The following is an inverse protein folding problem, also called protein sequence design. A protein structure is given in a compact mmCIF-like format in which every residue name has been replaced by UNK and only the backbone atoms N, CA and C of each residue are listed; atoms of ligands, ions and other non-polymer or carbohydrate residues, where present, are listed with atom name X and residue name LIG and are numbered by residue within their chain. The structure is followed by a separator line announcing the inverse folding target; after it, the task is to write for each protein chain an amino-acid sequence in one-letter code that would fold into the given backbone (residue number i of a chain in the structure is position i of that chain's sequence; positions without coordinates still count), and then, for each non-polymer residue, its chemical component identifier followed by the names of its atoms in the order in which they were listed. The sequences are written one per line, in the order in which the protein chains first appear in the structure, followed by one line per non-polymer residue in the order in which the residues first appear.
data_IF_265827510534
#
_entry.id   IF_265827510534
#
_cell.length_a   1.000
_cell.length_b   1.000
_cell.length_c   1.000
_cell.angle_alpha   90.00
_cell.angle_beta   90.00
_cell.angle_gamma   90.00
#
_symmetry.space_group_name_H-M   'P 1'
#
loop_
_entity.id
_entity.type
_entity.pdbx_description
1 polymer ?
#
# COMPACT_ATOMS: atom_id res chain seq x y z
N UNK A 1 19.07 -7.62 3.39
CA UNK A 1 17.74 -8.59 3.76
C UNK A 1 16.47 -7.67 3.60
N UNK A 2 15.75 -7.80 2.53
CA UNK A 2 14.39 -6.91 2.14
C UNK A 2 13.71 -7.26 3.15
N UNK A 3 12.44 -6.56 4.03
CA UNK A 3 11.74 -6.93 4.49
C UNK A 3 10.66 -5.94 3.82
N UNK A 4 9.23 -7.11 3.21
CA UNK A 4 8.26 -6.06 2.83
C UNK A 4 6.97 -6.20 3.65
N UNK A 5 6.46 -4.97 4.05
CA UNK A 5 5.31 -4.75 4.90
C UNK A 5 3.95 -4.53 4.51
N UNK A 6 2.80 -5.72 4.44
CA UNK A 6 1.84 -5.27 3.74
C UNK A 6 1.11 -4.03 4.89
N UNK A 7 0.47 -3.02 4.88
CA UNK A 7 -0.21 -2.02 5.31
C UNK A 7 -1.31 -2.13 5.13
N UNK A 8 -1.83 -0.84 4.58
CA UNK A 8 -3.12 -0.16 4.44
C UNK A 8 -3.02 1.44 3.82
N UNK A 9 -3.79 1.85 2.60
CA UNK A 9 -3.97 3.03 2.52
C UNK A 9 -4.35 3.77 4.23
N UNK A 10 -4.29 4.94 4.30
CA UNK A 10 -5.25 5.75 4.93
C UNK A 10 -4.23 5.02 6.79
N UNK A 11 -2.72 4.65 6.52
CA UNK A 11 -2.72 3.90 7.87
C UNK A 11 -1.91 5.04 8.55
N UNK A 12 -1.57 6.31 7.55
CA UNK A 12 -0.99 7.73 8.18
C UNK A 12 -2.33 8.95 7.94
N UNK A 13 -3.11 8.25 8.07
CA UNK A 13 -4.56 9.70 7.70
C UNK A 13 -4.16 10.76 8.23
N UNK A 14 -3.89 10.58 9.44
CA UNK A 14 -4.08 12.27 10.41
C UNK A 14 -3.08 12.58 10.09
N UNK A 15 -1.76 12.64 9.19
CA UNK A 15 -0.86 13.48 9.26
C UNK A 15 -1.01 14.39 8.26
N UNK A 16 -2.07 13.93 7.01
CA UNK A 16 -2.78 14.44 6.51
C UNK A 16 -4.23 14.79 6.39
N UNK A 17 -4.70 15.17 7.01
CA UNK A 17 -6.15 15.64 7.28
C UNK A 17 -7.25 14.43 6.52
N UNK A 18 -7.25 13.03 7.10
CA UNK A 18 -7.99 12.31 6.09
C UNK A 18 -8.83 10.79 7.51
N UNK A 19 -8.46 11.33 9.14
CA UNK A 19 -9.26 10.77 9.73
C UNK A 19 -10.17 11.13 9.78
N UNK A 20 -11.32 12.15 9.06
CA UNK A 20 -12.60 11.89 9.38
C UNK A 20 -13.45 11.05 7.80
N UNK A 21 -12.45 10.50 6.78
CA UNK A 21 -12.59 9.54 5.70
C UNK A 21 -13.43 8.57 5.91
N UNK A 22 -14.50 8.05 4.93
CA UNK A 22 -14.92 6.89 5.71
C UNK A 22 -14.50 5.55 5.54
N UNK A 23 -12.88 5.51 4.66
CA UNK A 23 -12.18 4.60 4.69
C UNK A 23 -11.58 4.53 6.01
N UNK A 24 -11.05 5.54 6.39
CA UNK A 24 -10.35 5.66 8.08
C UNK A 24 -11.17 5.13 8.80
N UNK A 25 -12.51 5.49 9.26
CA UNK A 25 -13.58 5.52 10.15
C UNK A 25 -14.22 4.07 10.10
N UNK A 26 -14.46 3.37 9.12
CA UNK A 26 -14.89 1.84 8.58
C UNK A 26 -13.83 1.28 9.29
N UNK A 27 -12.44 1.48 8.52
CA UNK A 27 -11.55 0.33 8.97
C UNK A 27 -11.17 0.40 10.46
N UNK A 28 -10.75 1.75 11.36
CA UNK A 28 -10.55 1.66 12.42
C UNK A 28 -11.41 1.35 13.32
N UNK A 29 -12.91 1.29 12.89
CA UNK A 29 -14.02 0.16 13.63
C UNK A 29 -13.98 -0.61 14.21
N UNK A 30 -12.77 -1.59 13.36
CA UNK A 30 -12.09 -3.10 13.49
C UNK A 30 -11.23 -3.15 14.74
N UNK A 31 -11.24 -2.32 15.81
CA UNK A 31 -10.06 -2.07 17.19
C UNK A 31 -9.25 -1.27 16.48
N UNK A 32 -9.20 0.04 15.87
CA UNK A 32 -8.32 1.15 15.49
C UNK A 32 -6.93 0.37 14.68
N UNK A 33 -7.28 -0.44 13.43
CA UNK A 33 -6.13 -1.33 13.00
C UNK A 33 -5.45 -0.42 11.95
N UNK A 34 -6.18 0.65 11.55
CA UNK A 34 -4.95 1.49 11.15
C UNK A 34 -3.73 2.14 11.93
N UNK A 35 -4.39 2.81 13.12
CA UNK A 35 -3.42 3.31 14.31
C UNK A 35 -2.53 2.33 15.02
N UNK A 36 -2.93 1.13 14.62
CA UNK A 36 -1.99 -0.21 15.23
C UNK A 36 -0.78 -0.39 13.66
N UNK A 37 -1.30 -0.17 12.86
CA UNK A 37 -0.79 -0.78 11.50
C UNK A 37 0.68 0.31 11.36
N UNK A 38 0.05 1.97 11.84
CA UNK A 38 1.48 2.73 11.49
C UNK A 38 2.18 2.85 12.42
N UNK A 39 2.02 1.91 13.96
CA UNK A 39 3.05 1.62 14.95
C UNK A 39 4.10 0.76 14.77
N UNK A 40 3.40 -0.31 13.72
CA UNK A 40 4.41 -1.16 13.39
C UNK A 40 5.31 -0.77 11.89
N UNK A 41 4.45 0.27 11.07
CA UNK A 41 5.07 1.04 10.03
C UNK A 41 6.28 1.79 10.29
N UNK A 42 5.88 2.71 11.77
CA UNK A 42 7.10 3.53 12.29
C UNK A 42 8.37 2.86 13.23
N UNK A 43 8.03 1.59 13.51
CA UNK A 43 9.37 0.38 14.04
C UNK A 43 9.87 0.31 12.93
N UNK A 44 9.40 -0.41 12.14
CA UNK A 44 10.13 -0.85 10.64
C UNK A 44 11.10 0.48 9.98
N UNK A 45 10.25 1.50 9.55
CA UNK A 45 10.78 3.02 9.15
C UNK A 45 12.54 3.07 10.23
N UNK A 46 12.54 2.68 11.87
CA UNK A 46 13.61 3.12 12.51
C UNK A 46 14.14 2.14 12.31
N UNK A 47 14.44 1.32 11.87
CA UNK A 47 15.05 -0.55 11.93
C UNK A 47 16.42 -0.03 11.02
N UNK A 48 17.08 -1.45 11.56
CA UNK A 48 18.45 -1.11 10.05
C UNK A 48 18.05 -2.01 9.27
N UNK A 49 16.56 -2.57 9.08
CA UNK A 49 16.47 -3.29 7.72
C UNK A 49 15.79 -2.82 7.00
N UNK A 50 16.30 -3.24 5.62
CA UNK A 50 15.92 -2.13 4.07
C UNK A 50 14.76 -2.87 3.96
N UNK A 51 13.63 -2.05 4.05
CA UNK A 51 12.00 -2.21 3.66
C UNK A 51 11.27 -1.90 2.48
N UNK A 52 10.82 -2.43 2.16
CA UNK A 52 8.63 -1.58 1.66
C UNK A 52 8.05 -2.02 2.33
N UNK A 53 7.23 -1.11 2.37
CA UNK A 53 5.88 -0.87 2.96
C UNK A 53 4.83 -0.76 1.84
N UNK A 54 3.90 -1.83 1.69
CA UNK A 54 2.47 -1.70 0.52
C UNK A 54 1.51 -1.22 1.35
N UNK A 55 0.98 -0.28 0.73
CA UNK A 55 -0.22 0.25 1.45
C UNK A 55 -1.37 -0.11 0.30
N UNK A 56 -1.75 -0.96 0.28
CA UNK A 56 -3.05 -1.42 -0.77
C UNK A 56 -4.10 -0.78 0.00
N UNK A 57 -5.47 -0.29 -1.62
CA UNK A 57 -6.40 -0.12 -1.19
C UNK A 57 -7.35 -1.39 -0.70
N UNK A 58 -8.86 -1.20 -1.39
CA UNK A 58 -9.65 -2.19 -0.41
C UNK A 58 -9.97 -3.32 -0.96
N UNK A 59 -9.51 -4.44 -0.59
CA UNK A 59 -9.17 -5.32 -0.75
C UNK A 59 -9.56 -6.67 -1.78
N UNK A 60 -9.94 -6.38 -3.00
CA UNK A 60 -10.83 -7.77 -4.10
C UNK A 60 -10.37 -8.78 -3.80
N UNK A 61 -11.34 -9.95 -4.24
CA UNK A 61 -11.08 -11.52 -4.57
C UNK A 61 -11.05 -11.88 -5.75
N UNK A 62 -11.55 -10.55 -6.78
CA UNK A 62 -11.81 -10.65 -8.01
C UNK A 62 -9.98 -11.09 -8.68
N UNK A 63 -10.05 -11.58 -10.28
CA UNK A 63 -8.90 -11.26 -10.96
C UNK A 63 -8.91 -9.54 -11.05
N UNK A 64 -7.63 -9.09 -11.36
CA UNK A 64 -7.30 -7.39 -11.50
C UNK A 64 -8.40 -7.16 -12.67
N UNK A 65 -8.54 -6.33 -12.96
CA UNK A 65 -9.96 -5.50 -14.12
C UNK A 65 -8.91 -4.49 -14.37
N UNK A 66 -8.28 -3.76 -13.93
CA UNK A 66 -8.02 -2.46 -14.33
C UNK A 66 -6.33 -2.72 -13.91
N UNK A 67 -5.57 -1.36 -14.75
CA UNK A 67 -4.12 -0.97 -14.53
C UNK A 67 -3.59 -0.94 -13.22
N UNK A 68 -2.20 -1.20 -12.64
CA UNK A 68 -1.78 -0.87 -11.27
C UNK A 68 -1.51 0.35 -10.99
N UNK A 69 -2.21 0.72 -10.05
CA UNK A 69 -2.09 2.78 -9.89
C UNK A 69 -0.42 2.26 -8.68
N UNK A 70 0.51 2.52 -8.52
CA UNK A 70 1.89 3.01 -7.48
C UNK A 70 1.56 4.19 -7.14
N UNK A 71 1.69 4.53 -5.76
CA UNK A 71 1.53 6.48 -5.53
C UNK A 71 2.46 6.26 -4.49
N UNK A 72 3.14 7.57 -3.99
CA UNK A 72 3.93 8.30 -3.19
C UNK A 72 2.84 7.93 -1.77
N UNK A 73 3.58 7.71 -0.54
CA UNK A 73 2.47 7.78 0.88
C UNK A 73 1.52 8.99 0.94
N UNK A 74 0.66 8.90 1.63
CA UNK A 74 -0.23 9.86 1.88
C UNK A 74 -0.90 10.37 0.91
N UNK A 75 -1.03 9.83 -0.39
CA UNK A 75 -1.88 9.88 -1.42
C UNK A 75 -2.94 9.56 -1.81
N UNK A 76 -3.21 8.58 -1.83
CA UNK A 76 -4.74 7.53 -1.98
C UNK A 76 -5.50 7.69 -1.11
N UNK A 77 -7.00 8.07 -0.85
CA UNK A 77 -7.72 7.81 -0.14
C UNK A 77 -8.76 6.92 -0.62
N UNK A 78 -9.12 6.36 -1.62
CA UNK A 78 -9.78 5.52 -1.70
C UNK A 78 -8.98 4.54 -2.86
N UNK A 79 -9.80 3.99 -3.07
CA UNK A 79 -9.94 2.80 -4.35
C UNK A 79 -10.16 1.42 -3.98
N UNK A 80 -9.84 0.59 -4.62
CA UNK A 80 -9.50 -0.59 -4.56
C UNK A 80 -8.34 -1.53 -5.43
N UNK A 81 -8.39 -3.06 -5.17
CA UNK A 81 -7.07 -3.87 -5.86
C UNK A 81 -7.42 -5.28 -5.57
N UNK A 82 -7.02 -5.95 -6.08
CA UNK A 82 -6.92 -7.42 -6.44
C UNK A 82 -6.05 -8.05 -5.66
N UNK A 83 -6.46 -9.03 -4.69
CA UNK A 83 -5.27 -9.89 -3.61
C UNK A 83 -4.43 -9.93 -4.63
N UNK A 84 -4.49 -10.49 -5.85
CA UNK A 84 -3.01 -11.23 -6.68
C UNK A 84 -2.32 -10.32 -7.00
N UNK A 85 -2.87 -8.76 -7.43
CA UNK A 85 -1.96 -7.39 -7.96
C UNK A 85 -1.42 -6.85 -6.61
N UNK A 86 -1.55 -7.08 -5.30
CA UNK A 86 -0.79 -6.59 -4.48
C UNK A 86 -0.24 -7.91 -4.16
N UNK A 87 -0.35 -9.21 -4.49
CA UNK A 87 1.12 -10.19 -4.27
C UNK A 87 2.04 -10.16 -4.69
N UNK A 88 1.64 -9.99 -6.52
CA UNK A 88 2.51 -9.21 -7.59
C UNK A 88 3.40 -8.56 -7.43
N UNK A 89 3.06 -7.14 -6.83
CA UNK A 89 3.86 -5.79 -6.25
C UNK A 89 4.92 -6.37 -4.99
N UNK A 90 4.17 -7.37 -4.44
CA UNK A 90 5.02 -7.57 -3.12
C UNK A 90 5.92 -8.30 -3.11
N UNK A 91 5.83 -9.11 -4.24
CA UNK A 91 6.83 -10.15 -5.22
C UNK A 91 8.09 -9.06 -5.55
N UNK A 92 7.78 -8.25 -6.52
CA UNK A 92 8.64 -7.54 -7.30
C UNK A 92 9.24 -6.89 -6.20
N UNK A 93 8.68 -6.29 -5.04
CA UNK A 93 9.41 -5.41 -4.04
C UNK A 93 10.55 -6.06 -3.18
N UNK A 94 10.11 -7.35 -3.22
CA UNK A 94 11.39 -7.99 -2.96
C UNK A 94 13.05 -7.85 -3.62
N UNK A 95 12.73 -8.02 -4.75
CA UNK A 95 13.65 -8.24 -6.17
C UNK A 95 14.24 -6.56 -7.23
N UNK A 96 13.04 -5.61 -6.55
CA UNK A 96 13.56 -4.58 -7.04
C UNK A 96 14.05 -3.30 -6.28
N UNK A 97 15.98 -3.32 -6.31
CA UNK A 97 16.22 -1.92 -5.39
C UNK A 97 15.68 -0.76 -5.51
N UNK A 98 14.80 -0.20 -6.70
CA UNK A 98 13.86 0.94 -6.67
C UNK A 98 12.79 0.91 -5.17
N UNK A 99 12.47 -0.17 -4.70
CA UNK A 99 11.45 -0.20 -4.06
C UNK A 99 12.16 -0.13 -2.61
N UNK A 100 13.85 -0.28 -2.42
CA UNK A 100 14.32 -0.08 -1.22
C UNK A 100 14.03 1.09 -0.30
N UNK A 101 13.53 0.90 0.75
CA UNK A 101 13.03 2.33 1.90
C UNK A 101 11.90 2.91 1.62
N UNK A 102 10.72 2.12 0.62
CA UNK A 102 9.86 2.72 0.36
C UNK A 102 8.89 3.02 1.06
N UNK A 103 7.33 3.85 0.76
CA UNK A 103 5.92 3.30 1.20
C UNK A 103 5.74 3.70 -0.10
N UNK A 104 4.50 2.64 -0.63
CA UNK A 104 4.16 2.54 -1.47
C UNK A 104 2.38 2.55 -1.61
N UNK A 105 1.78 3.35 -2.06
CA UNK A 105 -0.03 3.26 -2.35
C UNK A 105 -0.01 2.34 -3.35
N UNK A 106 -1.22 1.29 -3.32
CA UNK A 106 -1.48 0.75 -4.51
C UNK A 106 -3.25 0.36 -4.34
N UNK A 107 -3.57 0.41 -6.02
CA UNK A 107 -5.20 0.68 -6.53
C UNK A 107 -4.63 -0.17 -7.73
N UNK A 108 -6.04 -0.27 -8.20
CA UNK A 108 -6.04 -0.74 -9.88
C UNK A 108 -7.28 0.54 -10.04
N UNK A 109 -6.85 0.98 -11.63
CA UNK A 109 -7.93 2.03 -12.09
C UNK A 109 -8.32 1.23 -13.29
N UNK A 110 -9.20 0.87 -13.79
CA UNK A 110 -9.92 0.42 -15.06
C UNK A 110 -9.65 1.13 -16.52
N UNK A 111 -9.27 2.30 -15.94
CA UNK A 111 -9.22 3.48 -17.22
C UNK A 111 -7.17 2.96 -17.49
N UNK A 112 -6.61 2.71 -16.75
CA UNK A 112 -5.30 2.66 -17.12
C UNK A 112 -4.82 1.01 -17.82
N UNK A 113 -4.32 1.18 -18.90
CA UNK A 113 -3.45 -0.49 -18.84
C UNK A 113 -2.80 -0.69 -18.15
N UNK A 114 -2.34 -2.09 -18.04
CA UNK A 114 -1.41 -3.16 -17.36
C UNK A 114 -0.17 -1.87 -17.38
N UNK A 115 0.50 -2.02 -16.13
CA UNK A 115 1.81 -1.43 -15.79
C UNK A 115 3.00 -2.65 -15.73
N UNK A 116 3.51 -2.54 -16.35
CA UNK A 116 4.74 -3.63 -16.61
C UNK A 116 5.22 -3.77 -15.33
N UNK A 117 6.37 -5.05 -15.09
CA UNK A 117 6.17 -5.45 -13.95
C UNK A 117 7.57 -4.53 -13.34
N UNK A 118 8.89 -4.79 -14.34
CA UNK A 118 9.71 -3.31 -13.89
C UNK A 118 9.33 -2.16 -14.14
N UNK A 119 8.47 -1.54 -14.04
CA UNK A 119 7.94 0.15 -13.80
C UNK A 119 6.78 -0.19 -12.03
N UNK A 120 6.69 -0.99 -11.73
CA UNK A 120 6.16 -0.84 -10.57
C UNK A 120 6.65 0.10 -9.59
N UNK A 121 8.07 0.23 -9.24
CA UNK A 121 8.55 1.47 -8.44
C UNK A 121 9.91 2.56 -9.20
N UNK A 122 9.15 2.59 -10.32
CA UNK A 122 9.36 3.74 -11.08
C UNK A 122 9.14 5.19 -10.84
#
# INVERSE_FOLDING_TARGET
ENFVLISSILTDARSWGQENSPGFKVTNAFGNVLDEKIVAERKLMTSSVDYTIVRPGGLKASKPSGGLVVSNENTLNSGEISRDLVADVCVAALFDEKSSNRVVEIIEDDKKPKLAYEKYFE
#
